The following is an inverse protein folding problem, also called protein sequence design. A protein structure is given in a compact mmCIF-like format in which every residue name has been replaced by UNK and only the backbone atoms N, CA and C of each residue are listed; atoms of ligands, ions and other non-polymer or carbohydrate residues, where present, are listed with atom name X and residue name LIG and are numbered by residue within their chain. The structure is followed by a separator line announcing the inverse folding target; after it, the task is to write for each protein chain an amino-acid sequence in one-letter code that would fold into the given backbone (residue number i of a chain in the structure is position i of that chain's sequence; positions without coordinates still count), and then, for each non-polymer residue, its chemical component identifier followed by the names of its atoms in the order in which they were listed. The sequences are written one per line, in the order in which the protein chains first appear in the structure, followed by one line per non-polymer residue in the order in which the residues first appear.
data_IF_237245608323
#
_entry.id   IF_237245608323
#
_cell.length_a   1.000
_cell.length_b   1.000
_cell.length_c   1.000
_cell.angle_alpha   90.00
_cell.angle_beta   90.00
_cell.angle_gamma   90.00
#
_symmetry.space_group_name_H-M   'P 1'
#
loop_
_entity.id
_entity.type
_entity.pdbx_description
1 polymer ?
#
# COMPACT_ATOMS: atom_id res chain seq x y z
N UNK A 1 -16.92 9.54 53.30
CA UNK A 1 -16.43 7.89 51.96
C UNK A 1 -15.43 6.91 52.60
N UNK A 2 -16.58 6.24 53.12
CA UNK A 2 -15.77 4.35 53.59
C UNK A 2 -14.53 4.19 52.93
N UNK A 3 -13.54 3.62 53.78
CA UNK A 3 -12.24 2.86 53.18
C UNK A 3 -12.78 2.00 51.71
N UNK A 4 -13.94 0.91 52.53
CA UNK A 4 -14.33 0.15 52.05
C UNK A 4 -15.26 0.75 50.21
N UNK A 5 -16.28 1.58 50.08
CA UNK A 5 -16.30 2.28 49.05
C UNK A 5 -15.49 2.89 48.48
N UNK A 6 -14.33 3.37 48.74
CA UNK A 6 -13.15 3.56 47.69
C UNK A 6 -12.11 1.86 47.13
N UNK A 7 -12.23 1.30 47.98
CA UNK A 7 -11.57 -0.08 47.47
C UNK A 7 -12.87 -0.77 46.22
N UNK A 8 -14.23 -0.94 47.07
CA UNK A 8 -14.76 -0.86 45.35
C UNK A 8 -14.94 -0.44 44.04
N UNK A 9 -14.83 0.86 44.39
CA UNK A 9 -14.70 1.80 43.00
C UNK A 9 -13.80 1.62 42.04
N UNK A 10 -12.28 1.35 43.37
CA UNK A 10 -11.09 1.14 42.59
C UNK A 10 -11.01 -0.43 41.69
N UNK A 11 -12.01 -1.20 42.16
CA UNK A 11 -12.24 -2.59 41.97
C UNK A 11 -12.98 -2.61 40.60
N UNK A 12 -13.62 -1.77 40.54
CA UNK A 12 -14.86 -1.21 39.46
C UNK A 12 -14.29 -0.94 38.26
N UNK A 13 -13.35 0.44 38.63
CA UNK A 13 -12.68 0.75 37.98
C UNK A 13 -12.08 0.19 36.86
N UNK A 14 -11.04 -0.91 37.41
CA UNK A 14 -10.08 -1.70 37.02
C UNK A 14 -10.47 -2.68 35.72
N UNK A 15 -12.28 -3.41 36.37
CA UNK A 15 -12.66 -4.33 35.71
C UNK A 15 -12.99 -3.69 34.36
N UNK A 16 -13.69 -2.04 34.12
CA UNK A 16 -14.20 -1.69 33.38
C UNK A 16 -13.34 -1.46 32.33
N UNK A 17 -12.06 -0.99 32.72
CA UNK A 17 -10.52 -0.84 31.76
C UNK A 17 -10.02 -2.30 31.12
N UNK A 18 -10.32 -3.24 31.91
CA UNK A 18 -9.95 -4.76 31.27
C UNK A 18 -10.75 -5.08 30.01
N UNK A 19 -11.57 -4.67 30.11
CA UNK A 19 -12.36 -5.33 29.24
C UNK A 19 -12.77 -4.41 27.84
N UNK A 20 -12.33 -3.40 28.47
CA UNK A 20 -12.13 -2.32 26.39
C UNK A 20 -10.91 -2.96 26.15
N UNK A 21 -9.80 -2.98 26.68
CA UNK A 21 -8.93 -3.44 25.93
C UNK A 21 -8.72 -4.87 25.27
N UNK A 22 -9.82 -5.71 26.31
CA UNK A 22 -9.89 -7.29 25.88
C UNK A 22 -10.70 -7.30 24.69
N UNK A 23 -11.45 -6.68 24.02
CA UNK A 23 -12.66 -6.35 23.35
C UNK A 23 -12.52 -5.84 21.78
N UNK A 24 -11.34 -5.17 21.69
CA UNK A 24 -10.75 -4.67 20.97
C UNK A 24 -9.82 -6.11 19.69
N UNK A 25 -8.84 -6.45 20.81
CA UNK A 25 -8.14 -7.57 20.45
C UNK A 25 -8.71 -8.72 20.29
N UNK A 26 -9.77 -8.98 21.02
CA UNK A 26 -10.90 -10.27 20.62
C UNK A 26 -11.38 -10.11 19.36
N UNK A 27 -11.51 -8.96 19.36
CA UNK A 27 -13.12 -8.55 18.04
C UNK A 27 -12.13 -8.48 16.56
N UNK A 28 -10.94 -8.47 16.59
CA UNK A 28 -10.29 -8.71 15.26
C UNK A 28 -9.51 -10.07 14.99
N UNK A 29 -9.82 -10.69 15.78
CA UNK A 29 -9.24 -12.17 15.97
C UNK A 29 -10.12 -12.74 14.93
N UNK A 30 -11.60 -12.42 15.66
CA UNK A 30 -12.81 -13.15 14.85
C UNK A 30 -13.25 -12.74 13.77
N UNK A 31 -12.95 -11.59 13.38
CA UNK A 31 -13.17 -11.27 11.81
C UNK A 31 -12.21 -12.04 11.17
N UNK A 32 -10.59 -12.13 11.82
CA UNK A 32 -9.89 -12.75 11.38
C UNK A 32 -9.86 -13.99 10.66
N UNK A 33 -10.72 -14.41 11.19
CA UNK A 33 -10.97 -16.32 11.06
C UNK A 33 -12.54 -15.89 10.40
N UNK A 34 -13.09 -15.26 9.80
CA UNK A 34 -14.16 -15.31 9.32
C UNK A 34 -14.14 -14.89 8.01
N UNK A 35 -12.95 -13.81 7.69
CA UNK A 35 -12.69 -13.42 6.47
C UNK A 35 -11.67 -14.81 5.94
N UNK A 36 -10.98 -15.61 6.53
CA UNK A 36 -10.10 -16.04 6.18
C UNK A 36 -10.92 -17.92 5.63
N UNK A 37 -11.86 -17.66 6.03
CA UNK A 37 -13.05 -19.00 6.09
C UNK A 37 -13.61 -18.13 4.54
N UNK A 38 -13.96 -17.18 4.69
CA UNK A 38 -14.59 -16.62 3.31
C UNK A 38 -13.04 -16.50 1.94
N UNK A 39 -12.00 -16.56 2.57
CA UNK A 39 -11.08 -16.73 1.27
C UNK A 39 -10.71 -17.62 0.98
N UNK A 40 -10.35 -18.88 1.85
CA UNK A 40 -9.64 -19.77 1.81
C UNK A 40 -10.54 -20.76 0.73
N UNK A 41 -11.76 -21.05 0.69
CA UNK A 41 -12.62 -21.77 -0.45
C UNK A 41 -12.13 -20.76 -1.88
N UNK A 42 -11.97 -19.61 -1.91
CA UNK A 42 -11.74 -19.00 -3.14
C UNK A 42 -10.39 -19.03 -3.82
N UNK A 43 -9.32 -19.54 -2.90
CA UNK A 43 -7.96 -19.99 -3.83
C UNK A 43 -7.68 -20.73 -4.70
N UNK A 44 -7.49 -20.25 -5.82
CA UNK A 44 -7.60 -21.12 -7.13
C UNK A 44 -8.69 -20.40 -7.97
N UNK A 45 -9.42 -19.54 -7.91
CA UNK A 45 -10.38 -18.97 -8.62
C UNK A 45 -10.14 -17.82 -9.20
N UNK A 46 -10.86 -17.36 -10.60
CA UNK A 46 -10.76 -15.99 -10.88
C UNK A 46 -11.27 -15.06 -10.00
N UNK A 47 -10.64 -13.87 -9.84
CA UNK A 47 -11.65 -13.01 -8.61
C UNK A 47 -12.56 -12.23 -9.75
N UNK A 48 -12.64 -12.15 -10.76
CA UNK A 48 -13.93 -11.45 -11.23
C UNK A 48 -15.05 -12.30 -11.38
N UNK A 49 -14.75 -13.71 -11.69
CA UNK A 49 -15.86 -14.94 -11.57
C UNK A 49 -16.43 -14.94 -10.55
N UNK A 50 -15.44 -15.07 -9.36
CA UNK A 50 -16.04 -15.18 -8.18
C UNK A 50 -16.92 -13.64 -7.08
N UNK A 51 -16.37 -13.22 -7.87
CA UNK A 51 -17.12 -11.46 -8.01
C UNK A 51 -16.49 -10.73 -6.90
N UNK A 52 -15.13 -11.17 -6.57
CA UNK A 52 -14.69 -10.98 -4.88
C UNK A 52 -14.37 -9.92 -4.72
N UNK A 53 -13.96 -8.80 -5.95
CA UNK A 53 -14.11 -7.07 -5.57
C UNK A 53 -15.01 -6.59 -5.23
N UNK A 54 -16.35 -7.41 -5.77
CA UNK A 54 -17.38 -6.51 -5.56
C UNK A 54 -18.17 -6.64 -4.50
N UNK A 55 -17.71 -7.73 -3.55
CA UNK A 55 -18.22 -8.22 -2.08
C UNK A 55 -18.45 -7.06 -1.34
N UNK A 56 -19.39 -6.38 -0.79
CA UNK A 56 -19.85 -5.43 -0.03
C UNK A 56 -18.43 -4.80 1.29
N UNK A 57 -17.99 -6.10 1.40
CA UNK A 57 -17.41 -6.07 2.64
C UNK A 57 -15.96 -5.60 2.40
N UNK A 58 -15.38 -6.18 0.74
CA UNK A 58 -14.02 -5.82 0.23
C UNK A 58 -14.17 -4.93 -0.55
N UNK A 59 -15.44 -4.08 -1.01
CA UNK A 59 -15.43 -3.68 -2.11
C UNK A 59 -15.78 -1.86 -0.67
N UNK A 60 -16.15 -1.88 0.04
CA UNK A 60 -15.98 -0.99 1.24
C UNK A 60 -14.87 -0.22 1.77
N UNK A 61 -14.15 -1.55 1.87
CA UNK A 61 -12.77 -1.29 2.68
C UNK A 61 -11.74 -0.76 1.56
N UNK A 62 -12.09 -1.33 0.29
CA UNK A 62 -11.05 -0.90 -1.01
C UNK A 62 -11.31 0.24 -1.27
N UNK A 63 -12.31 1.21 -1.18
CA UNK A 63 -13.06 2.55 -1.45
C UNK A 63 -12.62 3.08 -0.30
N UNK A 64 -12.78 3.29 1.02
CA UNK A 64 -12.07 3.65 1.83
C UNK A 64 -10.75 4.06 2.06
N UNK A 65 -9.74 3.08 1.79
CA UNK A 65 -8.23 2.74 1.83
C UNK A 65 -7.50 3.73 0.94
N UNK A 66 -8.56 3.50 -0.70
CA UNK A 66 -7.96 3.86 -1.72
C UNK A 66 -8.01 5.02 -2.43
N UNK A 67 -9.70 5.81 -1.72
CA UNK A 67 -9.97 6.91 -2.04
C UNK A 67 -10.05 7.15 -3.69
N UNK A 68 -9.71 8.32 -4.00
CA UNK A 68 -8.75 8.90 -5.47
C UNK A 68 -8.07 7.81 -6.15
N UNK A 69 -7.53 6.83 -5.56
CA UNK A 69 -6.97 6.11 -6.54
C UNK A 69 -7.79 4.33 -6.48
N UNK A 70 -9.16 4.74 -5.95
CA UNK A 70 -9.97 3.01 -6.16
C UNK A 70 -10.33 2.90 -7.26
N UNK A 71 -10.68 3.37 -8.56
CA UNK A 71 -10.64 3.41 -9.93
C UNK A 71 -9.73 2.84 -10.42
N UNK A 72 -8.23 3.71 -10.50
CA UNK A 72 -7.27 2.91 -11.36
C UNK A 72 -7.06 1.62 -10.94
N UNK A 73 -6.89 1.30 -9.11
CA UNK A 73 -6.05 -0.03 -8.71
C UNK A 73 -7.68 -0.85 -8.94
N UNK A 74 -8.28 -0.80 -9.17
CA UNK A 74 -9.99 -1.58 -9.44
C UNK A 74 -9.28 -1.98 -11.09
N UNK A 75 -9.04 -0.99 -12.06
CA UNK A 75 -8.91 -1.45 -13.49
C UNK A 75 -8.10 -2.61 -13.27
N UNK A 76 -6.93 -2.33 -12.90
CA UNK A 76 -5.66 -3.56 -12.71
C UNK A 76 -5.86 -4.61 -12.61
N UNK A 77 -6.08 -4.50 -11.24
CA UNK A 77 -7.29 -5.91 -10.39
C UNK A 77 -8.08 -6.66 -11.04
N UNK A 78 -9.04 -5.77 -11.48
CA UNK A 78 -10.19 -6.97 -12.46
C UNK A 78 -9.31 -7.71 -13.79
N UNK A 79 -8.33 -7.43 -14.09
CA UNK A 79 -7.79 -8.02 -14.96
C UNK A 79 -6.59 -9.51 -13.85
N UNK A 80 -6.65 -9.61 -13.02
CA UNK A 80 -6.19 -10.82 -12.13
C UNK A 80 -6.56 -11.76 -12.60
N UNK A 81 -5.70 -13.18 -12.73
CA UNK A 81 -6.68 -14.22 -12.90
C UNK A 81 -6.94 -15.18 -11.68
N UNK A 82 -6.07 -15.39 -10.81
CA UNK A 82 -6.58 -16.20 -9.75
C UNK A 82 -6.27 -15.31 -8.53
N UNK A 83 -7.01 -16.32 -7.12
CA UNK A 83 -6.89 -15.71 -6.10
C UNK A 83 -5.91 -16.71 -5.45
N UNK A 84 -4.43 -16.06 -5.00
CA UNK A 84 -3.67 -17.12 -4.33
C UNK A 84 -3.28 -17.07 -3.08
N UNK A 85 -3.10 -18.21 -2.27
CA UNK A 85 -1.92 -17.65 -1.10
C UNK A 85 -0.42 -18.13 -0.80
N UNK A 86 -0.10 -17.17 -0.11
CA UNK A 86 1.52 -17.44 0.64
C UNK A 86 1.21 -17.23 2.16
N UNK A 87 1.26 -18.48 2.72
CA UNK A 87 0.93 -18.48 4.02
C UNK A 87 -0.08 -17.92 4.90
N UNK A 88 -0.16 -16.78 5.19
CA UNK A 88 -1.37 -16.08 6.19
C UNK A 88 -1.61 -14.99 4.64
N UNK A 89 -1.23 -15.34 3.92
CA UNK A 89 -1.34 -14.00 3.11
C UNK A 89 -2.12 -14.19 2.01
N UNK A 90 -3.38 -13.96 1.23
CA UNK A 90 -4.17 -13.77 0.39
C UNK A 90 -4.41 -12.70 -0.32
N UNK A 91 -4.19 -13.00 -1.52
CA UNK A 91 -3.34 -11.95 -2.13
C UNK A 91 -4.03 -12.10 -4.10
N UNK A 92 -4.68 -11.35 -4.79
CA UNK A 92 -4.71 -10.74 -6.06
C UNK A 92 -3.66 -10.19 -6.55
N UNK A 93 -2.84 -10.51 -7.87
CA UNK A 93 -1.54 -10.12 -8.52
C UNK A 93 -2.59 -9.21 -9.99
N UNK A 94 -2.77 -8.31 -10.75
CA UNK A 94 -3.15 -8.00 -11.91
C UNK A 94 -2.21 -8.42 -12.96
N UNK A 95 -3.01 -8.80 -13.87
CA UNK A 95 -1.51 -9.04 -15.58
C UNK A 95 -0.32 -8.50 -15.61
N UNK A 96 0.25 -8.84 -15.74
CA UNK A 96 1.94 -8.16 -16.31
C UNK A 96 1.26 -7.88 -17.55
N UNK A 97 1.43 -6.55 -17.67
CA UNK A 97 1.10 -5.40 -19.24
C UNK A 97 2.59 -5.97 -19.91
N UNK A 98 2.68 -6.23 -20.88
CA UNK A 98 3.52 -6.56 -21.38
C UNK A 98 4.93 -5.39 -21.45
N UNK A 99 6.00 -6.09 -21.17
CA UNK A 99 7.16 -4.95 -20.74
C UNK A 99 7.60 -4.15 -22.11
N UNK A 100 7.14 -4.83 -23.26
CA UNK A 100 7.60 -4.28 -24.74
C UNK A 100 6.71 -2.75 -24.42
N UNK A 101 6.30 -1.69 -23.53
CA UNK A 101 5.00 -0.90 -23.83
C UNK A 101 5.75 0.11 -22.21
N UNK A 102 6.58 -0.40 -21.38
CA UNK A 102 7.21 0.99 -20.03
C UNK A 102 8.26 -0.03 -19.70
N UNK A 103 8.83 0.42 -18.80
CA UNK A 103 10.01 0.25 -18.57
C UNK A 103 9.68 -0.95 -16.86
N UNK A 104 8.63 -0.19 -16.04
CA UNK A 104 8.00 -0.93 -15.20
C UNK A 104 6.94 -1.05 -15.58
N UNK A 105 6.03 -1.92 -16.23
CA UNK A 105 4.17 -2.36 -16.25
C UNK A 105 3.81 -1.76 -15.31
N UNK A 106 2.60 -1.55 -15.34
CA UNK A 106 1.05 -1.07 -14.31
C UNK A 106 0.96 -2.35 -13.63
N UNK A 107 1.07 -2.04 -12.69
CA UNK A 107 0.41 -3.53 -11.51
C UNK A 107 0.19 -3.15 -10.34
N UNK A 108 -0.93 -3.86 -10.05
CA UNK A 108 -1.50 -3.69 -8.94
C UNK A 108 -1.94 -4.85 -8.49
N UNK A 109 -1.73 -5.32 -6.96
CA UNK A 109 -1.88 -6.00 -6.02
C UNK A 109 -2.50 -5.71 -5.00
N UNK A 110 -3.97 -6.76 -4.50
CA UNK A 110 -4.56 -6.45 -3.67
C UNK A 110 -4.41 -8.22 -2.33
N UNK A 111 -3.92 -7.48 -1.40
CA UNK A 111 -3.15 -8.58 -0.16
C UNK A 111 -3.71 -8.69 1.09
N UNK A 112 -4.78 -9.42 1.67
CA UNK A 112 -5.52 -9.78 3.07
C UNK A 112 -4.69 -10.34 4.12
N UNK A 113 -4.05 -10.08 4.43
CA UNK A 113 -3.22 -11.17 5.86
C UNK A 113 -4.35 -11.39 7.31
N UNK A 114 -4.42 -12.80 7.33
CA UNK A 114 -5.64 -13.27 7.35
C UNK A 114 -5.31 -13.73 9.09
N UNK A 115 -3.73 -13.14 9.55
CA UNK A 115 -3.55 -13.61 11.14
C UNK A 115 -3.82 -11.99 11.46
N UNK A 116 -4.01 -10.76 10.80
CA UNK A 116 -3.77 -9.37 11.11
C UNK A 116 -5.48 -8.97 11.34
N UNK A 117 -6.06 -9.80 10.20
CA UNK A 117 -6.75 -9.04 9.30
C UNK A 117 -7.36 -7.62 8.41
N UNK A 118 -5.50 -7.46 8.02
CA UNK A 118 -4.71 -6.09 7.09
C UNK A 118 -4.67 -6.05 5.93
N UNK A 119 -6.21 -5.12 5.17
CA UNK A 119 -5.64 -4.91 4.09
C UNK A 119 -5.02 -4.09 3.53
N UNK A 120 -4.00 -4.86 2.39
CA UNK A 120 -2.98 -3.65 1.89
C UNK A 120 -3.51 -3.64 0.15
N UNK A 121 -2.62 -2.52 -0.56
CA UNK A 121 -2.93 -3.04 -1.95
C UNK A 121 -1.73 -1.78 -2.38
N UNK A 122 -0.56 -2.36 -3.09
CA UNK A 122 0.45 -2.19 -3.74
C UNK A 122 -0.44 -1.68 -5.00
N UNK A 123 0.50 -0.69 -5.87
CA UNK A 123 0.32 0.03 -7.26
C UNK A 123 0.93 0.70 -7.53
N UNK A 124 1.58 0.36 -8.53
CA UNK A 124 2.73 0.69 -9.59
C UNK A 124 1.84 1.64 -10.83
N UNK A 125 2.11 2.24 -11.07
CA UNK A 125 1.39 3.30 -12.10
C UNK A 125 2.72 4.26 -12.75
N UNK A 126 2.62 4.79 -13.57
CA UNK A 126 3.69 5.52 -14.44
C UNK A 126 4.72 5.62 -13.60
N UNK A 127 5.42 4.59 -13.31
CA UNK A 127 6.77 4.17 -12.81
C UNK A 127 7.21 4.41 -11.72
N UNK A 128 6.02 5.17 -10.40
CA UNK A 128 5.91 5.06 -9.25
C UNK A 128 5.03 4.33 -8.33
N UNK A 129 5.50 3.76 -7.23
CA UNK A 129 5.15 2.04 -6.62
C UNK A 129 4.88 3.25 -5.20
N UNK A 130 3.60 3.06 -5.25
CA UNK A 130 2.62 3.13 -3.81
C UNK A 130 2.13 1.80 -3.51
N UNK A 131 2.18 2.02 -1.93
CA UNK A 131 2.00 0.58 -0.83
C UNK A 131 0.78 1.33 -0.02
N UNK A 132 0.02 1.42 0.18
CA UNK A 132 -1.43 1.58 1.00
C UNK A 132 -2.09 0.68 1.55
N UNK A 133 -1.92 0.72 3.08
CA UNK A 133 -2.33 0.04 4.03
C UNK A 133 -3.04 0.25 5.22
N UNK A 134 -4.72 -0.26 5.41
CA UNK A 134 -5.34 0.10 6.69
C UNK A 134 -4.32 -0.08 7.86
N UNK A 135 -4.73 1.35 8.48
CA UNK A 135 -4.25 1.31 10.18
C UNK A 135 -5.09 1.04 11.16
N UNK A 136 -4.93 0.23 11.92
CA UNK A 136 -5.20 0.52 13.51
C UNK A 136 -5.42 0.95 14.07
N UNK A 137 -6.97 2.33 14.03
CA UNK A 137 -7.02 3.02 14.88
C UNK A 137 -6.42 2.65 16.72
N UNK A 138 -5.45 4.21 16.32
CA UNK A 138 -4.68 3.42 17.94
C UNK A 138 -3.80 2.93 18.27
N UNK A 139 -3.34 2.43 17.16
CA UNK A 139 -2.14 2.06 17.12
C UNK A 139 -0.58 2.77 16.96
N UNK A 140 0.09 2.69 18.22
CA UNK A 140 1.62 3.41 18.29
C UNK A 140 2.18 3.63 16.84
N UNK A 141 2.32 2.65 16.20
CA UNK A 141 2.91 2.49 15.27
C UNK A 141 2.52 2.16 13.76
N UNK A 142 2.94 2.67 12.81
CA UNK A 142 2.26 2.31 11.62
C UNK A 142 2.77 1.18 10.96
N UNK A 143 1.48 0.54 10.94
CA UNK A 143 1.71 -1.09 10.25
C UNK A 143 2.20 -1.16 9.37
N UNK A 144 3.28 -2.05 8.96
CA UNK A 144 4.41 -2.16 7.66
C UNK A 144 3.28 -3.50 6.65
N UNK A 145 2.58 -3.45 5.26
CA UNK A 145 2.24 -4.67 4.76
C UNK A 145 2.97 -5.41 4.56
N UNK A 146 2.95 -6.90 5.00
CA UNK A 146 3.74 -8.06 4.86
C UNK A 146 3.01 -8.18 2.93
N UNK A 147 3.87 -8.14 2.22
CA UNK A 147 3.33 -8.36 0.28
C UNK A 147 3.98 -10.24 0.45
N UNK A 148 3.29 -10.68 -0.57
CA UNK A 148 3.91 -12.21 -0.76
C UNK A 148 5.02 -11.86 -1.90
N UNK A 149 5.74 -13.08 -2.12
CA UNK A 149 7.32 -12.56 -2.91
C UNK A 149 6.86 -11.98 -4.12
N UNK A 150 5.85 -12.32 -5.10
CA UNK A 150 5.73 -12.06 -6.27
C UNK A 150 5.54 -10.35 -6.36
N UNK A 151 4.84 -9.99 -5.01
CA UNK A 151 3.94 -8.23 -5.10
C UNK A 151 5.23 -7.88 -4.54
N UNK A 152 6.01 -8.45 -3.75
CA UNK A 152 7.56 -7.69 -2.91
C UNK A 152 8.76 -7.56 -4.11
N UNK A 153 8.76 -8.93 -5.34
CA UNK A 153 9.38 -8.60 -6.27
C UNK A 153 9.27 -7.05 -7.28
N UNK A 154 8.31 -7.05 -7.64
CA UNK A 154 7.44 -6.31 -8.58
C UNK A 154 7.74 -4.83 -7.99
N UNK A 155 7.44 -4.53 -6.31
CA UNK A 155 7.46 -3.45 -5.74
C UNK A 155 9.11 -2.81 -5.48
N UNK A 156 9.85 -3.58 -5.06
CA UNK A 156 11.11 -3.25 -5.11
C UNK A 156 11.75 -2.63 -6.43
N UNK A 157 11.71 -3.59 -7.45
CA UNK A 157 11.90 -3.08 -9.21
C UNK A 157 11.32 -1.66 -9.52
N UNK A 158 9.97 -1.44 -8.83
CA UNK A 158 9.24 -0.12 -9.26
C UNK A 158 9.89 1.07 -8.33
N UNK A 159 10.20 0.69 -7.25
CA UNK A 159 10.83 1.74 -6.54
C UNK A 159 12.24 1.67 -6.50
N UNK A 160 12.90 1.28 -7.07
CA UNK A 160 14.45 1.47 -8.26
C UNK A 160 14.22 1.98 -9.14
N UNK A 161 13.56 2.02 -9.85
CA UNK A 161 13.26 3.21 -11.36
C UNK A 161 12.56 4.10 -10.90
N UNK A 162 11.95 4.26 -9.64
CA UNK A 162 11.33 5.73 -9.15
C UNK A 162 12.48 6.65 -9.03
N UNK A 163 13.21 5.98 -8.11
CA UNK A 163 14.68 6.66 -7.56
C UNK A 163 15.51 6.84 -8.88
N UNK A 164 15.44 5.92 -9.51
CA UNK A 164 16.83 6.42 -11.30
C UNK A 164 16.09 7.66 -11.48
N UNK A 165 14.69 7.68 -12.34
CA UNK A 165 14.15 8.64 -12.64
C UNK A 165 14.52 9.70 -11.39
N UNK A 166 14.09 10.24 -10.45
CA UNK A 166 14.18 11.04 -9.89
C UNK A 166 15.50 11.72 -9.62
N UNK A 167 16.50 10.67 -9.27
CA UNK A 167 17.58 11.00 -9.20
C UNK A 167 18.58 11.65 -10.74
N UNK A 168 17.81 11.64 -12.34
CA UNK A 168 17.82 11.55 -13.76
C UNK A 168 17.60 12.77 -13.54
N UNK A 169 16.23 13.05 -13.27
CA UNK A 169 15.77 14.43 -13.25
C UNK A 169 16.47 15.58 -12.57
N UNK A 170 16.24 15.38 -11.23
CA UNK A 170 17.64 16.05 -10.40
C UNK A 170 19.01 17.20 -10.87
N UNK A 171 19.19 15.89 -11.42
CA UNK A 171 20.86 15.85 -12.30
C UNK A 171 20.54 17.01 -13.78
N UNK A 172 19.31 16.65 -14.35
CA UNK A 172 18.73 17.74 -15.88
C UNK A 172 18.80 18.80 -15.38
N UNK A 173 18.21 19.03 -13.81
CA UNK A 173 17.24 20.50 -13.42
C UNK A 173 18.52 20.99 -13.07
N UNK A 174 19.70 20.29 -12.58
CA UNK A 174 21.03 21.21 -12.18
C UNK A 174 21.66 21.68 -13.29
N UNK A 175 21.70 20.71 -14.62
CA UNK A 175 22.46 21.16 -15.27
C UNK A 175 22.08 22.48 -16.33
N UNK A 176 20.62 22.72 -16.20
CA UNK A 176 19.77 23.08 -17.20
C UNK A 176 19.93 24.50 -15.61
N UNK A 177 20.18 24.47 -14.91
CA UNK A 177 20.19 25.83 -14.22
C UNK A 177 21.64 26.34 -14.14
N UNK A 178 22.78 25.13 -14.06
CA UNK A 178 23.98 25.93 -14.57
C UNK A 178 24.12 26.41 -15.68
N UNK A 179 23.37 25.54 -16.63
CA UNK A 179 23.60 26.42 -18.31
C UNK A 179 22.96 27.52 -18.35
N UNK A 180 21.96 27.80 -17.50
CA UNK A 180 20.77 29.07 -17.66
C UNK A 180 22.26 30.11 -17.01
N UNK A 181 23.02 30.16 -16.13
CA UNK A 181 23.43 30.84 -14.94
C UNK A 181 24.47 31.15 -16.16
N UNK A 182 25.32 29.73 -16.60
CA UNK A 182 26.54 30.50 -17.36
C UNK A 182 26.19 31.41 -18.62
N UNK A 183 24.99 31.24 -19.27
CA UNK A 183 24.02 32.09 -20.35
C UNK A 183 23.83 33.16 -19.96
N UNK A 184 23.62 33.64 -18.85
CA UNK A 184 23.31 35.35 -18.23
C UNK A 184 24.96 35.80 -17.60
N UNK A 185 25.50 34.73 -17.13
CA UNK A 185 26.56 35.77 -16.50
C UNK A 185 27.79 35.35 -17.64
N UNK A 186 27.78 35.30 -18.69
CA UNK A 186 28.50 35.11 -20.16
C UNK A 186 29.10 36.48 -20.59
N UNK A 187 29.84 36.54 -19.95
CA UNK A 187 30.66 38.46 -19.84
C UNK A 187 31.21 38.34 -21.46
N UNK A 188 30.94 39.68 -21.97
CA UNK A 188 31.42 39.75 -23.60
C UNK A 188 32.63 39.08 -23.73
N UNK A 189 32.84 38.57 -24.82
CA UNK A 189 34.65 37.98 -24.91
C UNK A 189 35.07 39.55 -25.56
N UNK A 190 36.05 39.31 -25.18
CA UNK A 190 36.77 40.84 -25.40
C UNK A 190 37.64 40.57 -26.54
N UNK A 191 37.16 41.58 -27.55
CA UNK A 191 37.50 41.99 -28.86
C UNK A 191 39.63 42.02 -28.93
N UNK A 192 40.03 40.89 -29.04
CA UNK A 192 41.58 40.83 -29.38
C UNK A 192 41.88 41.71 -30.52
N UNK A 193 43.01 42.46 -30.48
CA UNK A 193 43.36 42.95 -32.06
C UNK A 193 44.23 42.24 -32.51
N UNK A 194 44.28 42.34 -34.02
CA UNK A 194 44.70 41.66 -34.91
C UNK A 194 45.78 42.47 -34.85
N UNK A 195 46.99 41.61 -35.54
CA UNK A 195 48.53 42.48 -35.80
C UNK A 195 48.82 42.89 -36.92
#
# INVERSE_FOLDING_TARGET
MSQNARRLLIITLILTTLTACASVLIGNRAQAMLMKAIFKPLVGFDPTEVKLLERPIIKERMQALLGDKYEPAMKLLNTAQEIQQEGALFYIASRYAPPQFQAVADKAGMVWNADTNQLAVMLIQNGKADLISEQIEGAKEKLTPQLPKELQTAYDKAKEVERTLENTRNNLLDQVTDGVVDNILGTPTESQPQP
#
